data_IF_832864622278
#
_entry.id   IF_832864622278
#
_cell.length_a   1.000
_cell.length_b   1.000
_cell.length_c   1.000
_cell.angle_alpha   90.00
_cell.angle_beta   90.00
_cell.angle_gamma   90.00
#
_symmetry.space_group_name_H-M   'P 1'
#
loop_
_entity.id
_entity.type
_entity.pdbx_description
1 polymer ?
#
# COMPACT_ATOMS: atom_id res chain seq x y z
N UNK A 1 69.54 -8.10 28.94
CA UNK A 1 67.97 -6.91 30.14
C UNK A 1 66.82 -7.43 29.60
N UNK A 2 65.95 -8.49 29.64
CA UNK A 2 65.61 -9.16 30.76
C UNK A 2 64.57 -9.77 30.15
N UNK A 3 63.85 -10.62 29.85
CA UNK A 3 63.07 -11.87 30.61
C UNK A 3 62.19 -11.25 31.42
N UNK A 4 60.64 -11.47 31.24
CA UNK A 4 60.60 -13.44 31.38
C UNK A 4 58.69 -12.69 31.39
N UNK A 5 58.05 -13.74 30.13
CA UNK A 5 56.80 -13.73 30.10
C UNK A 5 56.21 -15.15 31.48
N UNK A 6 55.28 -15.50 32.42
CA UNK A 6 54.35 -16.88 32.77
C UNK A 6 53.77 -16.40 33.81
N UNK A 7 52.09 -16.77 33.93
CA UNK A 7 51.82 -17.38 34.87
C UNK A 7 50.98 -18.12 34.38
N UNK A 8 50.61 -19.41 33.83
CA UNK A 8 49.30 -20.49 33.50
C UNK A 8 48.59 -20.38 35.26
N UNK A 9 47.65 -20.56 35.25
CA UNK A 9 47.06 -22.02 36.37
C UNK A 9 45.33 -22.88 35.69
N UNK A 10 45.55 -23.69 35.60
CA UNK A 10 43.85 -23.99 35.29
C UNK A 10 43.39 -24.81 36.12
N UNK A 11 41.72 -24.77 36.57
CA UNK A 11 41.40 -25.36 37.85
C UNK A 11 40.70 -26.41 36.71
N UNK A 12 41.07 -27.94 37.35
CA UNK A 12 39.97 -28.81 36.57
C UNK A 12 39.60 -29.79 37.98
N UNK A 13 39.00 -30.70 38.02
CA UNK A 13 38.31 -32.08 38.40
C UNK A 13 36.80 -32.27 39.62
N UNK A 14 36.14 -32.37 39.60
CA UNK A 14 36.07 -33.80 38.85
C UNK A 14 34.43 -34.66 39.04
N UNK A 15 33.99 -35.61 38.50
CA UNK A 15 32.83 -35.82 38.17
C UNK A 15 32.57 -36.55 39.83
N UNK A 16 31.16 -37.12 39.51
CA UNK A 16 30.53 -38.64 40.12
C UNK A 16 29.44 -38.96 39.81
N UNK A 17 29.49 -39.90 39.32
CA UNK A 17 28.33 -40.58 38.97
C UNK A 17 27.87 -41.60 39.51
N UNK A 18 26.04 -41.82 39.77
CA UNK A 18 25.51 -43.28 40.70
C UNK A 18 24.09 -43.65 40.05
N UNK A 19 23.78 -43.97 38.45
CA UNK A 19 23.85 -45.41 38.60
C UNK A 19 22.51 -45.84 39.24
N UNK A 20 21.60 -46.28 38.20
CA UNK A 20 21.14 -47.71 37.98
C UNK A 20 19.76 -47.78 38.36
N UNK A 21 18.96 -48.28 38.25
CA UNK A 21 18.86 -50.09 37.12
C UNK A 21 17.17 -50.02 36.26
N UNK A 22 17.36 -50.57 35.57
CA UNK A 22 16.33 -50.87 34.70
C UNK A 22 15.00 -52.74 35.29
N UNK A 23 14.20 -52.85 35.32
CA UNK A 23 13.36 -53.97 34.99
C UNK A 23 11.49 -53.97 35.15
N UNK A 24 10.76 -53.80 33.41
CA UNK A 24 10.53 -55.27 32.56
C UNK A 24 9.17 -56.06 33.77
N UNK A 25 8.18 -56.01 32.71
CA UNK A 25 7.15 -56.91 32.11
C UNK A 25 6.25 -56.81 33.26
N UNK A 26 4.94 -57.16 33.04
CA UNK A 26 3.92 -58.41 32.21
C UNK A 26 2.43 -57.93 32.07
N UNK A 27 2.21 -58.34 31.29
CA UNK A 27 0.66 -59.04 30.63
C UNK A 27 -0.55 -59.75 31.99
N UNK A 28 -1.35 -59.41 31.96
CA UNK A 28 -2.47 -60.15 31.73
C UNK A 28 -3.98 -59.87 32.60
N UNK A 29 -4.91 -60.12 31.37
CA UNK A 29 -6.51 -60.05 31.37
C UNK A 29 -7.51 -60.14 32.72
N UNK A 30 -8.80 -59.81 32.75
CA UNK A 30 -10.09 -60.41 32.33
C UNK A 30 -10.59 -59.32 32.98
N UNK A 31 -11.78 -58.57 32.53
CA UNK A 31 -13.43 -58.69 31.87
C UNK A 31 -14.53 -57.98 33.01
N UNK A 32 -14.67 -57.30 32.76
CA UNK A 32 -16.24 -57.78 32.72
C UNK A 32 -17.23 -56.16 32.09
N UNK A 33 -17.98 -56.23 31.32
CA UNK A 33 -18.70 -55.33 30.18
C UNK A 33 -19.39 -54.36 31.14
N UNK A 34 -20.07 -53.43 30.19
CA UNK A 34 -21.50 -53.14 29.98
C UNK A 34 -21.35 -51.41 28.72
N UNK A 35 -22.18 -51.77 27.85
CA UNK A 35 -22.26 -51.26 26.95
C UNK A 35 -22.61 -49.47 26.71
N UNK A 36 -22.29 -48.77 25.82
CA UNK A 36 -22.97 -47.87 24.42
C UNK A 36 -22.43 -47.51 23.38
N UNK A 37 -23.37 -47.90 22.87
CA UNK A 37 -22.70 -47.52 21.20
C UNK A 37 -21.85 -47.13 20.57
N UNK A 38 -22.15 -47.14 18.84
CA UNK A 38 -21.14 -47.10 17.76
C UNK A 38 -20.90 -45.58 17.27
N UNK A 39 -19.38 -45.98 17.18
CA UNK A 39 -18.14 -45.41 15.93
C UNK A 39 -19.15 -44.26 14.69
N UNK A 40 -18.41 -43.48 14.33
CA UNK A 40 -18.23 -42.90 12.60
C UNK A 40 -16.66 -42.01 12.58
N UNK A 41 -16.09 -42.94 11.91
CA UNK A 41 -15.36 -42.23 10.94
C UNK A 41 -14.67 -40.77 11.17
N UNK A 42 -14.03 -40.11 11.04
CA UNK A 42 -12.96 -39.15 10.73
C UNK A 42 -12.95 -38.91 9.35
N UNK A 43 -14.01 -38.17 8.52
CA UNK A 43 -13.58 -37.76 6.88
C UNK A 43 -12.99 -36.12 7.02
N UNK A 44 -11.96 -36.14 6.07
CA UNK A 44 -11.58 -34.58 6.00
C UNK A 44 -12.47 -33.46 5.46
N UNK A 45 -12.38 -32.49 6.84
CA UNK A 45 -13.47 -31.57 6.25
C UNK A 45 -13.03 -30.70 5.09
N UNK A 46 -14.32 -30.69 4.41
CA UNK A 46 -14.46 -29.60 3.32
C UNK A 46 -14.08 -28.17 3.47
N UNK A 47 -14.10 -27.29 2.83
CA UNK A 47 -13.77 -26.23 3.29
C UNK A 47 -15.34 -25.58 3.77
N UNK A 48 -15.20 -24.65 4.90
CA UNK A 48 -16.60 -24.16 5.57
C UNK A 48 -16.39 -23.18 4.93
N UNK A 49 -18.01 -22.19 4.99
CA UNK A 49 -18.22 -21.58 4.08
C UNK A 49 -17.34 -20.27 4.41
N UNK A 50 -17.00 -19.24 3.96
CA UNK A 50 -15.79 -18.07 4.14
C UNK A 50 -16.70 -16.89 4.49
N UNK A 51 -18.06 -16.98 3.87
CA UNK A 51 -18.59 -16.12 3.28
C UNK A 51 -19.41 -15.08 5.18
N UNK A 52 -19.60 -16.22 5.77
CA UNK A 52 -20.44 -15.75 7.32
C UNK A 52 -19.52 -14.87 7.73
N UNK A 53 -18.02 -15.58 8.24
CA UNK A 53 -17.34 -14.59 9.01
C UNK A 53 -16.56 -13.35 7.68
N UNK A 54 -17.26 -13.42 6.45
CA UNK A 54 -16.59 -12.02 6.28
C UNK A 54 -17.26 -11.13 6.38
N UNK A 55 -19.14 -11.16 6.45
CA UNK A 55 -20.04 -10.13 6.90
C UNK A 55 -19.70 -9.62 8.31
N UNK A 56 -19.78 -11.15 9.29
CA UNK A 56 -19.42 -10.80 10.78
C UNK A 56 -18.39 -9.74 10.81
N UNK A 57 -17.66 -9.73 10.09
CA UNK A 57 -16.41 -8.75 10.98
C UNK A 57 -16.65 -7.61 10.36
N UNK A 58 -17.23 -7.57 8.95
CA UNK A 58 -17.52 -6.26 8.50
C UNK A 58 -18.69 -5.52 8.89
N UNK A 59 -19.74 -6.30 9.24
CA UNK A 59 -20.33 -5.62 10.68
C UNK A 59 -20.44 -5.31 11.66
N UNK A 60 -19.00 -5.92 12.48
CA UNK A 60 -18.65 -5.58 13.88
C UNK A 60 -17.83 -4.15 13.39
N UNK A 61 -17.00 -4.17 11.93
CA UNK A 61 -16.50 -3.12 11.99
C UNK A 61 -17.45 -1.91 11.98
N UNK A 62 -18.41 -2.00 11.39
CA UNK A 62 -19.68 -0.41 11.13
C UNK A 62 -19.72 -0.22 12.78
N UNK A 63 -20.42 -1.68 13.25
CA UNK A 63 -20.84 -1.57 14.74
C UNK A 63 -20.09 -0.62 15.69
N UNK A 64 -18.66 -0.86 15.80
CA UNK A 64 -17.55 -0.27 16.21
C UNK A 64 -17.04 1.38 16.07
N UNK A 65 -17.65 1.43 14.62
CA UNK A 65 -17.68 2.96 14.27
C UNK A 65 -18.85 3.90 14.78
N UNK A 66 -20.07 3.43 15.21
CA UNK A 66 -20.86 3.89 15.68
C UNK A 66 -20.49 4.70 17.11
N UNK A 67 -19.74 4.60 17.62
CA UNK A 67 -18.78 4.92 19.31
C UNK A 67 -18.06 6.06 18.15
N UNK A 68 -17.83 6.22 16.99
CA UNK A 68 -16.43 7.17 17.09
C UNK A 68 -17.33 8.61 15.95
N UNK A 69 -18.21 7.71 15.47
CA UNK A 69 -18.96 8.92 14.57
C UNK A 69 -20.11 9.54 15.25
N UNK A 70 -20.68 10.75 15.15
CA UNK A 70 -22.03 11.26 15.62
C UNK A 70 -23.26 10.98 14.67
N UNK A 71 -22.84 10.29 13.83
CA UNK A 71 -24.26 9.63 13.46
C UNK A 71 -23.51 8.84 12.03
N UNK A 72 -24.51 7.59 12.11
CA UNK A 72 -23.95 6.12 11.11
C UNK A 72 -25.28 6.19 10.34
N UNK A 73 -25.25 6.33 9.04
CA UNK A 73 -26.73 6.12 8.48
C UNK A 73 -27.43 4.57 8.92
N UNK A 74 -28.64 4.32 9.47
CA UNK A 74 -29.19 3.20 9.58
C UNK A 74 -29.52 2.35 8.03
N UNK A 75 -28.85 2.89 7.05
CA UNK A 75 -28.87 2.06 5.81
C UNK A 75 -27.27 1.40 6.09
N UNK A 76 -26.67 1.66 6.52
CA UNK A 76 -25.31 1.03 6.17
C UNK A 76 -25.01 -0.66 7.64
N UNK A 77 -26.30 -0.30 8.95
CA UNK A 77 -26.03 -1.33 9.38
C UNK A 77 -27.40 -2.40 8.99
N UNK A 78 -27.98 -1.96 8.05
CA UNK A 78 -29.22 -3.03 7.59
C UNK A 78 -28.61 -3.64 6.00
N UNK A 79 -27.53 -3.34 5.67
CA UNK A 79 -26.54 -3.79 5.02
C UNK A 79 -26.43 -5.18 4.31
N UNK A 80 -26.68 -5.51 3.57
CA UNK A 80 -26.30 -7.15 2.84
C UNK A 80 -24.84 -6.90 2.83
N UNK A 81 -23.99 -5.78 2.18
CA UNK A 81 -22.35 -5.79 2.00
C UNK A 81 -21.99 -4.69 2.94
N UNK A 82 -22.31 -4.50 3.96
CA UNK A 82 -21.73 -3.27 4.74
C UNK A 82 -20.11 -2.44 4.76
N UNK A 83 -18.81 -3.43 4.05
CA UNK A 83 -18.38 -2.89 3.37
C UNK A 83 -18.35 -1.99 1.88
N UNK A 84 -18.86 -2.39 1.09
CA UNK A 84 -19.29 -1.89 0.47
C UNK A 84 -20.23 -0.81 0.44
N UNK A 85 -20.70 -0.51 0.83
CA UNK A 85 -21.46 0.25 1.69
C UNK A 85 -21.36 1.30 2.16
N UNK A 86 -19.95 0.95 2.86
CA UNK A 86 -19.01 2.07 3.44
C UNK A 86 -18.18 2.67 2.89
N UNK A 87 -17.42 1.71 1.67
CA UNK A 87 -16.59 2.31 0.65
C UNK A 87 -17.20 3.44 -0.31
N UNK A 88 -18.86 3.22 -0.23
CA UNK A 88 -19.44 4.40 -1.13
C UNK A 88 -20.08 5.41 -0.29
N UNK A 89 -20.25 5.22 0.79
CA UNK A 89 -21.14 6.71 1.36
C UNK A 89 -20.17 7.49 1.70
N UNK A 90 -21.10 8.83 1.36
CA UNK A 90 -20.31 9.82 0.78
C UNK A 90 -20.41 10.73 2.13
N UNK A 91 -21.33 10.58 3.11
CA UNK A 91 -21.44 11.46 4.48
C UNK A 91 -20.48 11.04 5.47
N UNK A 92 -20.29 9.55 5.73
CA UNK A 92 -19.40 8.92 6.06
C UNK A 92 -17.73 9.14 5.95
N UNK A 93 -17.22 9.35 4.79
CA UNK A 93 -16.51 10.05 3.75
C UNK A 93 -16.38 11.63 4.11
N UNK A 94 -16.97 12.02 4.41
CA UNK A 94 -17.02 14.06 4.48
C UNK A 94 -16.49 14.25 5.93
N UNK A 95 -17.46 13.02 6.92
CA UNK A 95 -17.23 13.19 8.60
C UNK A 95 -15.67 12.32 8.91
N UNK A 96 -15.16 11.41 8.48
CA UNK A 96 -13.95 10.45 7.97
C UNK A 96 -13.00 11.67 8.01
N UNK A 97 -13.47 12.83 6.29
CA UNK A 97 -12.23 13.77 6.19
C UNK A 97 -11.93 15.05 6.73
N UNK A 98 -12.95 15.39 7.58
CA UNK A 98 -13.16 16.32 8.87
C UNK A 98 -12.41 15.98 9.84
N UNK A 99 -13.02 14.76 10.62
CA UNK A 99 -12.20 13.95 11.70
C UNK A 99 -10.68 14.06 11.33
N UNK A 100 -9.87 13.42 10.61
CA UNK A 100 -8.61 13.17 10.01
C UNK A 100 -7.96 14.46 10.03
N UNK A 101 -8.73 15.91 9.09
CA UNK A 101 -8.04 16.97 9.22
C UNK A 101 -7.95 17.55 10.22
N UNK A 102 -8.30 17.26 11.23
CA UNK A 102 -8.57 18.18 12.40
C UNK A 102 -7.15 18.10 12.97
N UNK A 103 -6.79 19.31 13.87
CA UNK A 103 -5.35 19.85 14.32
C UNK A 103 -4.77 18.52 15.73
N UNK A 104 -5.90 17.65 16.05
CA UNK A 104 -5.79 17.12 17.37
C UNK A 104 -5.36 15.50 16.96
N UNK A 105 -5.89 15.25 15.45
CA UNK A 105 -6.18 14.29 14.92
C UNK A 105 -4.58 13.22 14.84
N UNK A 106 -4.00 11.49 14.72
CA UNK A 106 -3.04 11.72 14.77
C UNK A 106 -2.07 11.32 15.86
N UNK A 107 -3.02 11.56 16.52
CA UNK A 107 -2.27 11.16 18.44
C UNK A 107 -2.98 9.63 18.46
N UNK A 108 -1.52 8.88 19.45
CA UNK A 108 -1.53 7.66 19.65
C UNK A 108 -3.52 7.02 20.35
N UNK A 109 -4.04 8.01 20.95
CA UNK A 109 -5.30 8.03 21.56
C UNK A 109 -6.24 8.22 20.99
N UNK A 110 -5.93 8.23 19.50
CA UNK A 110 -6.84 8.74 19.15
C UNK A 110 -7.76 7.61 17.66
N UNK A 111 -8.90 6.98 18.39
CA UNK A 111 -9.94 6.47 18.16
C UNK A 111 -10.30 5.88 17.04
N UNK A 112 -10.29 7.18 16.14
CA UNK A 112 -10.29 6.74 14.70
C UNK A 112 -9.16 6.08 13.62
N UNK A 113 -7.41 6.51 14.22
CA UNK A 113 -6.89 6.18 13.48
C UNK A 113 -6.76 4.42 14.24
N UNK A 114 -7.17 4.53 15.48
CA UNK A 114 -7.46 2.72 16.12
C UNK A 114 -8.15 2.03 14.93
N UNK A 115 -9.22 2.13 14.83
CA UNK A 115 -10.04 1.57 13.93
C UNK A 115 -9.99 1.29 12.50
N UNK A 116 -9.14 2.28 12.22
CA UNK A 116 -8.31 2.38 10.90
C UNK A 116 -7.63 0.96 11.15
N UNK A 117 -6.39 0.94 11.83
CA UNK A 117 -5.49 0.08 11.98
C UNK A 117 -6.45 -1.22 12.02
N UNK A 118 -7.32 -1.50 12.90
CA UNK A 118 -8.20 -2.47 13.26
C UNK A 118 -9.08 -3.20 12.12
N UNK A 119 -9.11 -2.22 11.42
CA UNK A 119 -10.38 -2.47 10.14
C UNK A 119 -9.50 -3.28 9.22
N UNK A 120 -7.62 -2.37 9.01
CA UNK A 120 -7.39 -3.14 7.97
C UNK A 120 -6.32 -4.80 8.54
N UNK A 121 -6.54 -4.70 9.79
CA UNK A 121 -5.94 -6.02 10.29
C UNK A 121 -6.82 -7.07 10.30
N UNK A 122 -7.93 -6.66 10.09
CA UNK A 122 -9.02 -7.81 9.69
C UNK A 122 -8.38 -8.85 8.64
N UNK A 123 -7.97 -8.10 7.58
CA UNK A 123 -7.49 -9.01 6.52
C UNK A 123 -8.57 -9.26 5.70
N UNK A 124 -9.23 -8.41 5.71
CA UNK A 124 -10.85 -8.81 4.53
C UNK A 124 -10.19 -7.84 3.53
N UNK A 125 -9.87 -8.09 1.99
CA UNK A 125 -9.89 -6.77 0.86
C UNK A 125 -11.41 -5.97 0.80
N UNK A 126 -12.56 -6.36 1.28
CA UNK A 126 -13.28 -4.87 1.32
C UNK A 126 -12.88 -4.52 2.15
N UNK A 127 -12.47 -4.28 3.56
CA UNK A 127 -12.49 -3.43 4.84
C UNK A 127 -10.88 -3.05 4.31
N UNK A 128 -9.92 -3.47 4.09
CA UNK A 128 -9.14 -3.03 3.80
C UNK A 128 -8.81 -1.76 2.58
N UNK A 129 -9.68 -2.08 1.44
CA UNK A 129 -10.63 -0.85 0.65
C UNK A 129 -11.02 0.18 0.92
N UNK A 130 -11.84 -0.08 2.55
CA UNK A 130 -12.17 1.37 2.88
C UNK A 130 -10.87 1.77 3.27
N UNK A 131 -10.27 1.11 4.52
CA UNK A 131 -9.21 1.88 4.76
C UNK A 131 -8.07 2.79 3.90
N UNK A 132 -7.73 2.01 2.54
CA UNK A 132 -7.04 2.49 1.38
C UNK A 132 -7.79 3.89 1.04
N UNK A 133 -9.19 4.03 0.64
CA UNK A 133 -10.11 4.93 0.74
C UNK A 133 -9.35 6.48 1.15
N UNK A 134 -8.81 6.09 2.85
CA UNK A 134 -8.61 7.40 3.14
C UNK A 134 -6.92 7.32 3.42
N UNK A 135 -6.33 6.69 2.93
CA UNK A 135 -4.44 6.78 2.84
C UNK A 135 -4.38 8.26 2.12
N UNK A 136 -5.21 8.99 1.16
CA UNK A 136 -4.64 10.06 0.47
C UNK A 136 -4.57 11.19 1.93
N UNK A 137 -5.62 10.91 2.73
CA UNK A 137 -5.82 12.04 3.65
C UNK A 137 -4.74 11.96 4.44
N UNK A 138 -4.55 10.46 5.30
CA UNK A 138 -3.50 9.92 6.30
C UNK A 138 -2.58 10.17 5.63
N UNK A 139 -1.71 10.25 4.45
CA UNK A 139 -0.29 10.80 4.19
C UNK A 139 -0.54 12.50 4.20
N UNK A 140 -1.62 12.72 3.46
CA UNK A 140 -1.74 13.97 3.35
C UNK A 140 -1.04 15.00 4.61
N UNK A 141 -2.57 14.84 5.54
CA UNK A 141 -1.77 15.30 6.89
C UNK A 141 -0.63 14.83 8.21
N UNK A 142 -0.62 13.53 7.43
CA UNK A 142 0.76 13.11 8.31
C UNK A 142 2.19 13.80 7.87
N UNK A 143 2.12 13.70 6.05
CA UNK A 143 3.69 14.49 6.04
C UNK A 143 3.53 16.15 6.20
N UNK A 144 2.34 16.73 6.04
CA UNK A 144 2.58 17.74 6.48
C UNK A 144 2.94 18.08 8.27
N UNK A 145 1.90 17.54 8.67
CA UNK A 145 2.17 17.60 10.48
C UNK A 145 3.83 17.06 11.06
N UNK A 146 4.07 16.13 10.53
CA UNK A 146 5.84 15.15 10.73
C UNK A 146 7.00 16.28 10.30
N UNK A 147 6.57 17.13 9.44
CA UNK A 147 7.95 18.30 9.10
C UNK A 147 8.37 18.91 10.30
N UNK A 148 7.04 19.21 11.13
CA UNK A 148 6.65 20.24 12.28
C UNK A 148 6.58 19.85 13.25
N UNK A 149 7.82 18.30 13.39
CA UNK A 149 7.95 17.34 14.37
C UNK A 149 6.91 17.10 15.83
N UNK A 150 5.61 17.39 15.14
CA UNK A 150 4.64 16.47 16.23
C UNK A 150 4.30 15.19 16.13
N UNK A 151 4.28 14.91 17.20
CA UNK A 151 3.69 13.17 17.85
C UNK A 151 2.78 12.55 17.03
N UNK A 152 2.38 11.93 15.95
CA UNK A 152 1.82 11.56 14.78
C UNK A 152 1.80 10.10 14.99
N UNK A 153 1.79 9.36 16.49
CA UNK A 153 1.53 8.10 16.89
C UNK A 153 0.49 7.07 16.10
N UNK A 154 -0.72 8.05 16.29
CA UNK A 154 -1.88 6.77 14.93
C UNK A 154 -1.66 7.16 13.93
N UNK A 155 -1.89 8.50 13.33
CA UNK A 155 -0.90 8.03 11.73
C UNK A 155 0.05 6.99 11.32
N UNK A 156 0.85 6.86 12.39
CA UNK A 156 2.32 5.75 12.13
C UNK A 156 1.87 4.73 12.21
N UNK A 157 1.25 4.76 13.21
CA UNK A 157 0.81 2.74 13.25
C UNK A 157 0.05 2.67 12.18
N UNK A 158 -1.03 3.12 11.61
CA UNK A 158 -1.56 2.68 10.56
C UNK A 158 -1.10 2.46 9.27
N UNK A 159 0.37 3.65 8.77
CA UNK A 159 1.50 3.28 7.55
C UNK A 159 2.21 2.09 8.27
N UNK A 160 2.45 1.92 9.25
CA UNK A 160 3.08 0.61 9.82
C UNK A 160 2.52 -0.42 9.18
N UNK A 161 0.95 -0.94 9.46
CA UNK A 161 0.43 -1.56 9.66
C UNK A 161 0.50 -1.92 7.91
N UNK A 162 0.09 -0.81 7.16
CA UNK A 162 -0.17 -0.71 5.49
C UNK A 162 1.21 -1.25 5.11
N UNK A 163 2.60 -0.62 5.26
CA UNK A 163 3.72 -0.98 5.11
C UNK A 163 4.27 -2.48 5.34
N UNK A 164 3.44 -2.94 6.39
CA UNK A 164 4.08 -4.58 7.66
C UNK A 164 2.94 -5.57 6.76
N UNK A 165 2.13 -5.14 5.89
CA UNK A 165 1.31 -6.37 5.29
C UNK A 165 1.87 -6.48 3.67
N UNK A 166 2.28 -4.86 3.56
CA UNK A 166 3.21 -5.34 1.93
C UNK A 166 4.58 -5.87 2.05
N UNK A 167 5.40 -5.58 3.57
CA UNK A 167 6.46 -6.71 3.56
C UNK A 167 6.00 -7.77 3.66
N UNK A 168 5.17 -8.43 3.77
CA UNK A 168 4.81 -9.94 4.73
C UNK A 168 4.33 -10.14 3.02
N UNK A 169 3.53 -9.57 2.23
CA UNK A 169 3.37 -10.11 0.83
C UNK A 169 4.48 -10.25 0.05
N UNK A 170 5.22 -9.43 0.19
CA UNK A 170 6.74 -9.50 -0.95
C UNK A 170 7.60 -10.33 -0.18
N UNK A 171 7.36 -10.86 0.63
CA UNK A 171 8.05 -12.52 1.66
C UNK A 171 9.85 -12.39 1.38
N UNK A 172 10.09 -10.63 1.47
CA UNK A 172 11.58 -10.49 1.21
C UNK A 172 12.31 -10.54 -0.46
N UNK A 173 11.27 -10.54 -1.07
CA UNK A 173 11.41 -10.26 -2.70
C UNK A 173 11.87 -8.93 -3.08
N UNK A 174 12.19 -8.62 -4.26
CA UNK A 174 11.63 -7.03 -5.02
C UNK A 174 11.34 -7.03 -5.94
N UNK A 175 10.17 -6.23 -6.38
CA UNK A 175 9.61 -6.14 -7.42
C UNK A 175 10.37 -5.80 -8.74
N UNK A 176 9.97 -7.28 -9.26
CA UNK A 176 11.11 -6.68 -10.49
C UNK A 176 9.74 -7.09 -12.27
N UNK A 177 10.71 -6.31 -13.38
CA UNK A 177 9.72 -6.51 -14.42
C UNK A 177 10.74 -6.88 -15.45
N UNK A 178 10.35 -8.12 -16.76
CA UNK A 178 11.54 -7.92 -17.72
C UNK A 178 11.34 -7.60 -18.60
N UNK A 179 12.02 -6.19 -18.79
CA UNK A 179 12.35 -5.30 -20.31
C UNK A 179 11.68 -6.31 -21.31
N UNK A 180 10.83 -6.07 -22.26
CA UNK A 180 10.11 -6.83 -23.53
C UNK A 180 11.83 -6.09 -24.41
N UNK A 181 11.96 -7.69 -25.44
CA UNK A 181 13.71 -6.96 -25.97
C UNK A 181 12.90 -7.60 -27.64
N UNK A 182 12.64 -6.41 -28.37
CA UNK A 182 12.28 -7.00 -29.83
C UNK A 182 13.11 -7.99 -30.86
N UNK A 183 14.28 -8.30 -30.21
CA UNK A 183 15.12 -9.65 -30.95
C UNK A 183 14.68 -10.49 -30.43
N UNK A 184 13.56 -10.70 -29.41
CA UNK A 184 12.87 -12.19 -29.23
C UNK A 184 11.65 -12.27 -29.52
N UNK A 185 10.98 -13.21 -30.15
CA UNK A 185 9.38 -13.25 -30.37
C UNK A 185 8.66 -13.07 -29.29
N UNK A 186 7.50 -12.31 -29.28
CA UNK A 186 6.58 -12.05 -28.64
C UNK A 186 4.98 -12.10 -28.70
N UNK A 187 4.54 -12.10 -27.72
CA UNK A 187 2.80 -12.33 -28.21
C UNK A 187 2.26 -11.28 -29.21
N UNK A 188 3.04 -10.31 -29.49
CA UNK A 188 2.74 -9.75 -30.51
C UNK A 188 3.49 -9.40 -31.67
N UNK A 189 4.26 -9.79 -31.94
CA UNK A 189 5.34 -10.27 -32.73
C UNK A 189 6.41 -11.28 -32.78
N UNK A 190 6.67 -11.29 -34.15
CA UNK A 190 7.65 -12.61 -34.28
C UNK A 190 9.32 -11.94 -34.99
N UNK A 191 10.01 -12.50 -34.80
CA UNK A 191 11.09 -12.30 -34.92
C UNK A 191 12.00 -13.25 -36.23
N UNK A 192 12.20 -13.04 -37.46
CA UNK A 192 12.41 -14.07 -38.93
C UNK A 192 13.94 -14.25 -38.59
N UNK A 193 14.91 -13.31 -37.35
CA UNK A 193 16.17 -13.86 -37.64
C UNK A 193 16.41 -14.63 -36.50
N UNK A 194 17.15 -15.79 -36.52
CA UNK A 194 17.42 -16.25 -35.18
C UNK A 194 18.77 -16.03 -34.59
N UNK A 195 18.24 -15.37 -33.11
CA UNK A 195 18.54 -14.78 -31.85
C UNK A 195 20.36 -15.41 -32.54
N UNK A 196 21.42 -14.28 -32.42
CA UNK A 196 22.43 -14.35 -32.75
C UNK A 196 23.40 -14.58 -30.99
N UNK A 197 23.48 -15.58 -30.29
CA UNK A 197 23.45 -15.76 -29.34
C UNK A 197 23.96 -14.70 -28.15
N UNK A 198 23.76 -13.96 -27.80
CA UNK A 198 23.73 -12.40 -27.52
C UNK A 198 22.95 -12.55 -26.05
N UNK A 199 23.36 -13.06 -24.84
CA UNK A 199 22.35 -12.61 -23.47
C UNK A 199 20.73 -13.69 -23.80
N UNK A 200 20.81 -14.98 -22.96
CA UNK A 200 19.58 -15.38 -22.85
C UNK A 200 19.16 -14.99 -21.17
N UNK A 201 20.04 -13.51 -21.20
CA UNK A 201 19.38 -12.63 -19.87
C UNK A 201 18.01 -12.26 -20.05
N UNK A 202 17.05 -12.69 -19.42
CA UNK A 202 15.90 -11.74 -19.70
C UNK A 202 16.13 -10.41 -18.68
N UNK A 203 16.53 -9.08 -19.33
CA UNK A 203 16.83 -8.15 -18.68
C UNK A 203 16.07 -7.52 -17.65
N UNK A 204 15.61 -8.09 -16.68
CA UNK A 204 15.22 -7.66 -15.51
C UNK A 204 15.44 -6.62 -14.98
N UNK A 205 14.44 -5.51 -14.67
CA UNK A 205 14.76 -4.09 -14.20
C UNK A 205 13.88 -4.68 -12.88
N UNK A 206 14.48 -3.90 -11.73
CA UNK A 206 13.86 -3.73 -10.20
C UNK A 206 13.07 -2.29 -10.23
N UNK A 207 12.07 -2.52 -9.90
CA UNK A 207 10.72 -1.67 -9.89
C UNK A 207 10.48 -1.06 -8.72
N UNK A 208 10.57 -1.60 -7.47
CA UNK A 208 10.95 -1.32 -6.16
C UNK A 208 11.66 -2.48 -5.09
N UNK A 209 12.37 -2.27 -4.53
CA UNK A 209 13.69 -2.84 -4.25
C UNK A 209 12.67 -3.55 -2.91
N UNK A 210 13.66 -4.70 -2.35
CA UNK A 210 13.09 -5.58 -1.31
C UNK A 210 13.22 -4.90 -0.54
N UNK A 211 11.56 -5.09 0.73
CA UNK A 211 10.97 -4.48 2.10
C UNK A 211 11.57 -5.15 3.29
N UNK A 212 12.59 -3.78 4.10
CA UNK A 212 12.66 -4.58 5.40
C UNK A 212 11.82 -4.24 6.32
N UNK A 213 11.14 -5.22 7.12
CA UNK A 213 10.51 -5.28 8.45
C UNK A 213 10.60 -4.13 9.35
N UNK A 214 9.89 -2.40 9.70
CA UNK A 214 10.17 -1.70 10.42
C UNK A 214 9.24 -1.44 11.62
N UNK A 215 9.49 -1.37 12.73
CA UNK A 215 8.51 -1.42 13.68
C UNK A 215 8.27 0.39 14.40
N UNK A 216 9.00 1.12 13.29
CA UNK A 216 8.84 2.57 14.03
C UNK A 216 9.60 3.33 12.62
N UNK A 217 8.25 4.95 12.93
CA UNK A 217 8.69 5.48 11.52
C UNK A 217 9.77 6.30 11.69
N UNK A 218 10.74 6.75 11.13
CA UNK A 218 12.07 7.09 11.20
C UNK A 218 11.75 8.48 10.48
N UNK A 219 12.50 9.55 10.38
CA UNK A 219 12.06 10.57 9.47
C UNK A 219 13.27 10.26 8.05
N UNK A 220 14.01 9.33 8.49
CA UNK A 220 14.85 8.90 6.84
C UNK A 220 14.18 8.08 5.92
N UNK A 221 13.43 6.81 7.12
CA UNK A 221 12.47 6.08 6.19
C UNK A 221 10.81 6.19 5.87
N UNK A 222 10.49 7.44 6.42
CA UNK A 222 9.05 8.01 5.82
C UNK A 222 8.79 8.00 5.31
N UNK A 223 9.27 8.72 3.82
CA UNK A 223 9.41 8.52 2.37
C UNK A 223 8.71 7.51 1.89
N UNK A 224 9.89 6.44 2.43
CA UNK A 224 9.64 5.42 1.63
C UNK A 224 7.93 4.12 2.45
N UNK A 225 8.11 4.26 3.53
CA UNK A 225 6.49 4.21 4.41
C UNK A 225 5.73 4.27 3.70
N UNK A 226 5.67 5.65 3.43
CA UNK A 226 3.98 6.53 2.98
C UNK A 226 4.51 6.23 1.54
N UNK A 227 5.35 5.93 0.54
CA UNK A 227 5.38 5.67 -1.04
C UNK A 227 4.90 4.37 -0.99
N UNK A 228 5.28 3.35 0.13
CA UNK A 228 4.62 1.59 -0.42
C UNK A 228 3.37 1.40 0.24
N UNK A 229 2.83 2.37 1.10
CA UNK A 229 1.20 2.71 1.32
C UNK A 229 0.37 3.41 0.16
N UNK A 230 1.37 4.28 -0.81
CA UNK A 230 0.76 4.99 -2.37
C UNK A 230 0.61 3.83 -2.97
N UNK A 231 2.06 2.76 -3.07
CA UNK A 231 2.05 1.63 -3.92
C UNK A 231 0.79 0.44 -3.76
N UNK A 232 0.44 0.26 -2.55
CA UNK A 232 -0.54 -0.52 -2.20
C UNK A 232 -2.12 0.11 -2.39
N UNK A 233 -2.60 1.55 -1.94
CA UNK A 233 -3.20 2.29 -2.95
C UNK A 233 -3.38 2.22 -4.68
N UNK A 234 -2.25 2.77 -4.97
CA UNK A 234 -2.92 2.28 -6.71
C UNK A 234 -2.78 0.63 -6.67
N UNK A 235 -2.58 -0.29 -6.21
CA UNK A 235 -2.79 -1.50 -6.60
C UNK A 235 -4.20 -1.59 -6.90
N UNK A 236 -5.22 -0.53 -6.07
CA UNK A 236 -6.81 -1.09 -5.54
C UNK A 236 -7.24 0.32 -6.19
N UNK A 237 -6.41 1.21 -7.40
CA UNK A 237 -7.09 2.42 -7.53
C UNK A 237 -8.34 2.15 -8.14
N UNK A 238 -8.50 1.64 -8.97
CA UNK A 238 -9.74 1.08 -10.12
C UNK A 238 -10.92 1.17 -9.13
N UNK A 239 -10.65 0.51 -7.92
CA UNK A 239 -11.93 0.21 -6.91
C UNK A 239 -12.01 1.52 -5.90
N UNK A 240 -11.20 2.47 -5.94
CA UNK A 240 -11.17 3.70 -4.92
C UNK A 240 -12.34 4.73 -5.27
N UNK A 241 -13.09 5.48 -4.42
CA UNK A 241 -14.21 6.16 -5.34
C UNK A 241 -12.99 7.74 -5.90
N UNK A 242 -13.81 8.68 -6.76
CA UNK A 242 -13.13 9.43 -7.41
C UNK A 242 -13.16 10.71 -6.42
N UNK A 243 -13.84 10.61 -5.18
CA UNK A 243 -13.49 11.93 -4.11
C UNK A 243 -12.33 11.21 -3.60
N UNK A 244 -12.09 10.33 -3.40
CA UNK A 244 -10.64 9.59 -2.75
C UNK A 244 -9.24 10.46 -3.22
N UNK A 245 -9.78 10.23 -5.12
CA UNK A 245 -8.27 10.53 -6.06
C UNK A 245 -8.21 12.11 -6.02
N UNK A 246 -9.82 12.56 -5.49
CA UNK A 246 -9.44 14.41 -5.76
C UNK A 246 -8.45 14.81 -4.54
N UNK A 247 -9.01 13.93 -3.10
CA UNK A 247 -8.40 14.54 -1.88
C UNK A 247 -6.89 13.98 -2.32
N UNK A 248 -6.54 13.15 -3.21
CA UNK A 248 -4.96 13.14 -3.39
C UNK A 248 -4.17 13.69 -4.14
N UNK A 249 -5.22 14.57 -5.12
CA UNK A 249 -4.36 15.45 -6.27
C UNK A 249 -4.54 16.75 -5.30
N UNK A 250 -5.21 17.31 -3.90
CA UNK A 250 -5.21 18.63 -3.22
C UNK A 250 -3.99 18.45 -2.85
N UNK A 251 -3.75 17.40 -1.91
CA UNK A 251 -2.49 16.89 -1.45
C UNK A 251 -1.00 17.31 -2.24
N UNK A 252 -1.58 16.30 -3.43
CA UNK A 252 -0.17 16.83 -4.35
C UNK A 252 0.85 18.17 -4.58
N UNK A 253 -0.54 19.35 -4.80
CA UNK A 253 -0.49 20.60 -4.70
C UNK A 253 0.23 20.80 -3.19
N UNK A 254 -0.61 20.73 -2.14
CA UNK A 254 -0.07 21.38 -0.98
C UNK A 254 1.22 20.50 -0.85
N UNK A 255 1.79 19.47 -1.18
CA UNK A 255 3.16 18.85 -1.28
C UNK A 255 4.04 19.76 -1.88
N UNK A 256 3.28 20.14 -3.25
CA UNK A 256 4.45 20.82 -4.06
C UNK A 256 4.72 22.56 -3.54
N UNK A 257 4.23 22.67 -2.59
CA UNK A 257 4.19 24.46 -2.08
C UNK A 257 3.05 25.74 -2.91
N UNK A 258 2.09 24.92 -3.74
CA UNK A 258 1.37 26.00 -4.45
C UNK A 258 0.44 26.43 -2.80
N UNK A 259 0.17 26.37 -2.04
CA UNK A 259 -0.57 27.02 -1.29
C UNK A 259 0.13 27.86 0.07
N UNK A 260 1.28 28.11 -1.12
CA UNK A 260 1.99 28.76 0.27
C UNK A 260 1.68 30.38 0.50
N UNK A 261 0.73 31.27 -0.33
CA UNK A 261 0.13 32.59 -0.13
C UNK A 261 -1.37 32.41 0.57
N UNK A 262 -1.89 32.90 1.49
CA UNK A 262 -2.65 32.79 2.43
C UNK A 262 -2.45 32.50 4.09
N UNK A 263 -2.53 33.00 4.93
CA UNK A 263 -2.40 32.90 6.47
C UNK A 263 -2.75 32.09 7.37
N UNK A 264 -1.75 30.65 6.52
CA UNK A 264 -2.14 29.58 8.03
C UNK A 264 -0.15 29.13 8.06
N UNK A 265 0.36 29.21 9.30
CA UNK A 265 1.57 29.97 9.76
C UNK A 265 2.47 28.12 9.43
N UNK A 266 3.90 28.81 9.08
CA UNK A 266 5.02 28.12 8.15
C UNK A 266 4.75 26.53 8.43
N UNK A 267 3.97 26.41 7.32
CA UNK A 267 3.65 24.31 6.98
C UNK A 267 5.26 24.12 6.36
N UNK A 268 6.60 23.94 7.01
CA UNK A 268 7.79 23.35 6.96
C UNK A 268 8.14 22.63 5.32
N UNK A 269 8.60 23.09 4.21
CA UNK A 269 8.79 22.31 2.93
C UNK A 269 8.98 21.01 3.36
N UNK A 270 7.85 19.96 2.75
CA UNK A 270 7.62 18.68 2.26
C UNK A 270 9.12 18.30 1.47
N UNK A 271 9.82 17.70 1.93
CA UNK A 271 10.89 16.79 1.23
C UNK A 271 10.23 15.51 0.08
N UNK A 272 10.35 15.72 -0.92
CA UNK A 272 9.71 14.86 -2.10
C UNK A 272 10.75 13.82 -2.74
N UNK A 273 11.28 12.99 -1.97
CA UNK A 273 12.41 11.90 -2.64
C UNK A 273 12.04 11.06 -3.68
N UNK A 274 12.42 10.70 -4.59
CA UNK A 274 12.08 9.96 -5.66
C UNK A 274 11.03 8.76 -5.44
N UNK A 275 11.51 7.98 -4.63
CA UNK A 275 10.38 6.94 -3.53
C UNK A 275 9.16 7.13 -3.31
N UNK A 276 9.15 8.37 -3.04
CA UNK A 276 7.68 8.94 -2.50
C UNK A 276 6.89 8.92 -4.12
N UNK A 277 8.18 9.80 -4.84
CA UNK A 277 7.27 10.67 -5.89
C UNK A 277 6.92 9.60 -6.80
N UNK A 278 7.22 8.59 -7.10
CA UNK A 278 7.06 7.14 -8.17
C UNK A 278 5.87 6.80 -8.15
N UNK A 279 5.29 6.89 -6.93
CA UNK A 279 4.04 6.26 -6.52
C UNK A 279 2.97 7.48 -6.71
N UNK A 280 3.49 8.08 -6.72
CA UNK A 280 2.36 9.66 -6.80
C UNK A 280 2.01 9.93 -8.21
N UNK A 281 3.20 9.87 -8.84
CA UNK A 281 2.98 10.00 -10.49
C UNK A 281 2.32 8.48 -11.00
N UNK A 282 2.71 7.35 -10.41
CA UNK A 282 1.98 6.70 -11.36
C UNK A 282 0.11 6.44 -10.65
N UNK A 283 -0.39 6.63 -9.13
CA UNK A 283 -1.62 7.46 -9.24
C UNK A 283 -2.55 8.70 -9.82
N UNK A 284 -1.38 9.85 -10.10
CA UNK A 284 -1.76 11.27 -11.06
C UNK A 284 -2.04 10.24 -12.56
N UNK A 285 -1.00 9.83 -12.69
CA UNK A 285 -1.04 9.04 -14.55
C UNK A 285 -2.53 8.27 -14.77
N UNK A 286 -3.39 7.69 -13.39
CA UNK A 286 -4.30 7.21 -13.53
C UNK A 286 -5.01 7.93 -13.48
N UNK A 287 -5.18 9.43 -12.69
CA UNK A 287 -6.10 10.37 -12.70
C UNK A 287 -6.38 10.89 -13.89
N UNK A 288 -5.27 11.09 -14.08
CA UNK A 288 -5.80 11.81 -15.59
C UNK A 288 -5.98 10.65 -16.63
N UNK A 289 -5.44 9.21 -17.27
CA UNK A 289 -5.76 8.81 -18.25
C UNK A 289 -6.58 7.58 -18.11
N UNK A 290 -6.71 7.45 -16.57
CA UNK A 290 -8.12 5.92 -16.66
C UNK A 290 -9.13 6.14 -16.72
N UNK A 291 -10.06 4.93 -16.71
CA UNK A 291 -11.34 5.13 -17.76
C UNK A 291 -12.29 6.03 -16.86
N UNK A 292 -11.77 6.59 -15.62
CA UNK A 292 -12.55 7.65 -14.49
C UNK A 292 -13.04 8.73 -15.57
N UNK A 293 -14.23 9.12 -16.18
CA UNK A 293 -14.12 10.10 -17.32
C UNK A 293 -14.69 11.31 -16.32
N UNK A 294 -14.25 11.15 -15.09
CA UNK A 294 -14.61 13.07 -14.23
C UNK A 294 -14.00 13.66 -14.73
N UNK A 295 -14.18 15.00 -15.29
CA UNK A 295 -13.56 16.44 -15.12
C UNK A 295 -13.28 16.98 -13.92
N UNK A 296 -14.19 17.39 -13.14
CA UNK A 296 -13.15 17.87 -12.24
C UNK A 296 -12.07 16.74 -11.24
N UNK A 297 -11.76 15.42 -11.62
CA UNK A 297 -10.48 14.94 -11.14
C UNK A 297 -9.31 14.89 -12.28
N UNK A 298 -10.09 15.35 -13.80
CA UNK A 298 -8.96 15.18 -14.85
C UNK A 298 -8.97 16.60 -14.07
N UNK A 299 -9.29 17.78 -13.96
CA UNK A 299 -8.41 18.97 -13.63
C UNK A 299 -7.84 18.99 -12.23
N UNK A 300 -8.24 18.38 -11.15
CA UNK A 300 -7.26 18.27 -10.11
C UNK A 300 -6.04 17.95 -10.32
N UNK A 301 -6.00 16.78 -10.88
CA UNK A 301 -4.99 16.10 -11.67
C UNK A 301 -3.93 16.61 -12.06
N UNK A 302 -4.35 17.62 -13.77
CA UNK A 302 -3.34 18.41 -14.35
C UNK A 302 -2.80 19.31 -13.17
N UNK A 303 -3.48 20.20 -12.58
CA UNK A 303 -3.35 21.02 -11.38
C UNK A 303 -2.08 20.67 -10.41
N UNK A 304 -2.51 18.98 -9.94
CA UNK A 304 -1.36 18.82 -8.96
C UNK A 304 -0.06 18.76 -10.06
N UNK A 305 -0.07 17.72 -11.26
CA UNK A 305 0.61 17.63 -11.87
C UNK A 305 1.51 18.66 -12.58
N UNK A 306 0.88 19.83 -12.55
CA UNK A 306 1.78 21.15 -12.90
C UNK A 306 2.73 21.36 -11.49
N UNK A 307 1.95 21.60 -10.37
CA UNK A 307 2.09 21.98 -8.78
C UNK A 307 3.49 21.53 -8.73
N UNK A 308 3.79 20.25 -9.10
CA UNK A 308 4.81 19.20 -9.13
C UNK A 308 5.79 18.93 -10.27
N UNK A 309 5.35 19.49 -11.14
CA UNK A 309 6.25 20.16 -11.98
C UNK A 309 7.15 21.13 -11.62
N UNK A 310 6.62 22.25 -11.46
CA UNK A 310 7.25 23.35 -11.52
C UNK A 310 7.83 23.28 -10.23
N UNK A 311 7.51 22.58 -9.07
CA UNK A 311 8.43 22.40 -7.48
C UNK A 311 9.75 21.08 -8.01
N UNK A 312 9.18 20.47 -9.16
CA UNK A 312 10.46 19.75 -9.45
C UNK A 312 11.52 20.25 -10.32
N UNK A 313 11.37 21.37 -10.97
CA UNK A 313 11.97 22.38 -11.95
C UNK A 313 12.81 23.21 -10.73
N UNK A 314 12.44 23.59 -9.35
CA UNK A 314 12.98 24.58 -8.31
C UNK A 314 13.92 23.32 -7.37
N UNK A 315 14.06 22.53 -7.43
CA UNK A 315 14.84 21.61 -6.57
C UNK A 315 15.58 20.60 -7.34
N UNK A 316 15.09 20.82 -8.87
CA UNK A 316 16.56 20.81 -10.12
C UNK A 316 16.44 19.13 -9.92
N UNK A 317 15.03 18.03 -10.05
CA UNK A 317 15.73 16.65 -9.69
C UNK A 317 15.36 16.29 -11.11
N UNK A 318 16.09 15.70 -12.01
CA UNK A 318 15.93 15.67 -13.80
C UNK A 318 14.97 14.70 -13.96
N UNK A 319 15.29 13.37 -12.64
CA UNK A 319 14.25 12.41 -12.97
C UNK A 319 12.65 12.62 -12.79
N UNK A 320 12.18 13.78 -11.92
CA UNK A 320 10.95 14.40 -11.37
C UNK A 320 10.25 15.45 -12.57
N UNK A 321 11.40 16.22 -13.09
CA UNK A 321 11.00 16.57 -14.45
C UNK A 321 11.11 15.98 -14.99
N UNK A 322 11.45 15.29 -15.86
CA UNK A 322 11.22 14.05 -17.40
C UNK A 322 9.72 13.46 -16.71
N UNK A 323 9.25 12.70 -15.89
CA UNK A 323 8.46 12.13 -15.57
C UNK A 323 6.98 12.96 -15.58
N UNK A 324 7.01 14.26 -14.61
CA UNK A 324 6.38 15.34 -14.75
C UNK A 324 5.72 16.16 -15.99
N UNK A 325 6.92 16.15 -16.58
CA UNK A 325 6.86 17.15 -17.81
C UNK A 325 6.57 15.83 -19.08
N UNK A 326 6.33 14.63 -19.05
CA UNK A 326 5.96 13.89 -20.39
C UNK A 326 4.54 13.35 -19.79
N UNK A 327 4.22 13.50 -18.58
CA UNK A 327 2.52 13.36 -18.05
C UNK A 327 1.91 14.40 -18.58
N UNK A 328 2.38 15.92 -18.21
CA UNK A 328 1.91 17.12 -18.91
C UNK A 328 1.36 16.82 -20.45
N UNK A 329 2.67 16.72 -21.14
CA UNK A 329 2.44 16.33 -22.62
C UNK A 329 1.07 15.28 -23.11
N UNK A 330 1.22 14.10 -22.11
CA UNK A 330 0.38 13.42 -22.60
C UNK A 330 -1.13 14.08 -22.46
N UNK A 331 -1.18 14.81 -21.11
CA UNK A 331 -2.37 15.47 -21.14
C UNK A 331 -2.50 16.30 -22.69
N UNK A 332 -1.75 17.26 -22.56
CA UNK A 332 -1.98 17.89 -24.11
C UNK A 332 -2.19 16.88 -25.14
N UNK A 333 -1.67 16.45 -25.70
CA UNK A 333 -1.75 15.55 -26.67
C UNK A 333 -3.40 14.75 -26.83
N UNK A 334 -3.76 14.24 -25.68
CA UNK A 334 -4.85 13.39 -25.29
C UNK A 334 -6.65 14.79 -25.85
N UNK A 335 -6.28 15.90 -24.83
CA UNK A 335 -6.83 16.63 -25.37
C UNK A 335 -7.26 17.19 -27.14
N UNK A 336 -5.83 17.36 -27.71
CA UNK A 336 -5.72 17.49 -29.08
C UNK A 336 -6.46 16.56 -30.08
N UNK A 337 -6.68 15.40 -29.18
CA UNK A 337 -7.08 14.01 -29.76
C UNK A 337 -8.66 13.99 -29.77
N UNK A 338 -9.02 14.40 -28.34
CA UNK A 338 -10.71 14.72 -28.56
C UNK A 338 -11.19 15.27 -29.90
N UNK A 339 -10.27 15.96 -30.70
CA UNK A 339 -10.88 17.00 -31.50
C UNK A 339 -10.47 16.49 -33.01
N UNK A 340 -9.59 15.05 -32.90
CA UNK A 340 -9.50 14.41 -33.75
C UNK A 340 -10.64 13.17 -34.47
N UNK A 341 -11.16 13.83 -35.38
CA UNK A 341 -12.21 12.71 -36.07
C UNK A 341 -11.42 11.21 -37.20
N UNK A 342 -11.54 10.21 -36.12
CA UNK A 342 -11.10 9.26 -36.94
C UNK A 342 -11.84 8.49 -37.89
N UNK A 343 -13.09 9.32 -38.50
CA UNK A 343 -13.59 8.85 -39.76
C UNK A 343 -12.62 9.59 -41.22
N UNK A 344 -11.79 10.41 -40.41
CA UNK A 344 -10.62 10.91 -41.80
C UNK A 344 -9.74 10.27 -42.00
N UNK A 345 -9.83 9.71 -42.84
CA UNK A 345 -8.49 8.78 -43.75
C UNK A 345 -7.66 10.01 -43.98
N UNK A 346 -6.37 10.30 -43.74
CA UNK A 346 -5.54 11.29 -44.54
C UNK A 346 -5.36 10.85 -45.36
N UNK A 347 -6.22 11.51 -46.62
CA UNK A 347 -5.69 11.46 -48.34
C UNK A 347 -5.00 11.76 -48.68
N UNK A 348 -3.10 10.89 -48.18
CA UNK A 348 -2.22 11.64 -49.19
C UNK A 348 -2.26 10.88 -50.48
N UNK A 349 -3.01 12.17 -51.04
CA UNK A 349 -2.94 11.92 -52.13
C UNK A 349 -1.60 12.69 -52.47
N UNK A 350 -0.14 11.99 -53.37
CA UNK A 350 0.49 11.77 -54.37
C UNK A 350 1.99 11.19 -53.84
N UNK A 351 1.84 9.22 -54.10
CA UNK A 351 3.23 9.05 -55.10
C UNK A 351 3.30 9.61 -56.53
N UNK A 352 4.44 10.22 -56.52
CA UNK A 352 4.94 11.14 -57.98
C UNK A 352 5.97 10.09 -57.63
N UNK A 353 5.64 8.84 -58.71
CA UNK A 353 6.50 8.05 -59.53
C UNK A 353 8.17 9.42 -60.22
#
# INVERSE_FOLDING_TARGET
MSDDPATTTPSSISDDNTDATATTATATATDTAVADDSSYSTKPSRPHITWCDSYTKAQSAVDSLSSILPHVPPSLSSSETPATSLLHDPEIAKEFSRLLRQPDSGLGDNNLCRWLYDTFQTGQPALQLVVLRFLPILAGVYLSRASLHKPLAGFEAVLLALYAHETTVRNGQAITVSIPDLSHSSIYHETTKTPKNTATELNIAVLSPTLEPHGTVRSTRRARIVGVALELYYTKISQIPVDSKIEFCEFCRIWAGEDGDKGKGKEGRINLPWELLQPMLRILGHCLMGPDKSKELHEAACCACRSLYARSLHDINPKAILATGSLLRLVNMTSDLDNFDHTDIPQTNLIAL
#
